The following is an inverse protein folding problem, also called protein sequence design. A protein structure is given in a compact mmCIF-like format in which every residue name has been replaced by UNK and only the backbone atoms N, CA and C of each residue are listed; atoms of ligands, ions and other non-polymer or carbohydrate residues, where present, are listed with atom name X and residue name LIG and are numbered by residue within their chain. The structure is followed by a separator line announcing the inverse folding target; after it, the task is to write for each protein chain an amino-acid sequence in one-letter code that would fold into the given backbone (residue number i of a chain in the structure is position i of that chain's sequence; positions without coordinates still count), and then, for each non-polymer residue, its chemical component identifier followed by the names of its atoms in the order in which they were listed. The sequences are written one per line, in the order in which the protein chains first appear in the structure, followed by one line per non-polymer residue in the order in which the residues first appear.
data_IF_703754567915
#
_entry.id   IF_703754567915
#
_cell.length_a   1.000
_cell.length_b   1.000
_cell.length_c   1.000
_cell.angle_alpha   90.00
_cell.angle_beta   90.00
_cell.angle_gamma   90.00
#
_symmetry.space_group_name_H-M   'P 1'
#
loop_
_entity.id
_entity.type
_entity.pdbx_description
1 polymer ?
#
# COMPACT_ATOMS: atom_id res chain seq x y z
N UNK A 1 29.43 -41.02 -7.19
CA UNK A 1 28.48 -40.70 -7.53
C UNK A 1 27.94 -40.21 -6.25
N UNK A 2 27.96 -38.95 -5.89
CA UNK A 2 27.73 -38.18 -4.61
C UNK A 2 25.77 -37.80 -4.43
N UNK A 3 25.29 -38.43 -3.76
CA UNK A 3 23.51 -37.51 -3.61
C UNK A 3 23.62 -38.42 -1.83
N UNK A 4 23.17 -37.06 -1.41
CA UNK A 4 22.65 -37.07 -0.06
C UNK A 4 23.49 -37.05 1.45
N UNK A 5 24.03 -35.82 1.78
CA UNK A 5 24.31 -35.44 2.88
C UNK A 5 23.09 -34.30 3.36
N UNK A 6 21.89 -34.87 3.69
CA UNK A 6 20.66 -33.49 3.91
C UNK A 6 21.12 -32.66 5.07
N UNK A 7 21.20 -31.98 5.43
CA UNK A 7 19.93 -30.86 6.34
C UNK A 7 20.57 -31.00 8.15
N UNK A 8 19.99 -29.66 8.75
CA UNK A 8 20.15 -29.36 9.94
C UNK A 8 21.60 -28.59 10.23
N UNK A 9 21.55 -27.49 10.35
CA UNK A 9 21.80 -26.89 12.07
C UNK A 9 21.99 -25.91 11.57
N UNK A 10 20.37 -24.85 11.99
CA UNK A 10 20.26 -23.53 12.12
C UNK A 10 20.26 -23.46 13.86
N UNK A 11 20.70 -22.78 14.69
CA UNK A 11 20.84 -22.00 16.21
C UNK A 11 22.05 -21.57 15.92
N UNK A 12 22.92 -20.60 16.10
CA UNK A 12 23.32 -19.83 17.53
C UNK A 12 23.83 -18.91 16.79
N UNK A 13 23.26 -17.60 16.51
CA UNK A 13 24.07 -16.46 16.35
C UNK A 13 23.60 -15.80 18.11
N UNK A 14 24.86 -16.20 18.39
CA UNK A 14 25.25 -15.37 19.85
C UNK A 14 25.95 -14.31 19.99
N UNK A 15 25.10 -13.03 20.04
CA UNK A 15 25.70 -11.95 20.08
C UNK A 15 27.17 -11.86 21.25
N UNK A 16 28.21 -11.21 20.86
CA UNK A 16 29.39 -11.02 21.59
C UNK A 16 30.30 -9.99 21.46
N UNK A 17 29.85 -8.65 21.12
CA UNK A 17 30.65 -7.57 21.50
C UNK A 17 30.92 -7.12 22.78
N UNK A 18 32.40 -8.17 22.94
CA UNK A 18 33.04 -7.09 23.89
C UNK A 18 34.91 -7.26 23.59
N UNK A 19 35.22 -6.64 23.27
CA UNK A 19 37.05 -6.02 23.37
C UNK A 19 37.93 -7.29 22.93
N UNK A 20 39.13 -7.01 21.37
CA UNK A 20 39.82 -6.94 21.98
C UNK A 20 40.77 -6.54 19.97
N UNK A 21 41.54 -5.59 19.61
CA UNK A 21 42.50 -5.67 19.14
C UNK A 21 43.38 -6.61 18.84
N UNK A 22 43.65 -7.67 17.75
CA UNK A 22 45.42 -7.64 17.36
C UNK A 22 45.13 -8.43 15.44
N UNK A 23 45.59 -7.73 14.57
CA UNK A 23 45.79 -8.60 13.26
C UNK A 23 45.42 -9.63 12.75
N UNK A 24 44.74 -9.96 11.63
CA UNK A 24 45.61 -11.11 10.44
C UNK A 24 44.53 -12.77 10.76
N UNK A 25 43.13 -12.31 9.70
CA UNK A 25 43.18 -13.01 8.43
C UNK A 25 42.04 -12.57 7.77
N UNK A 26 42.44 -11.72 6.40
CA UNK A 26 41.38 -10.98 5.76
C UNK A 26 40.34 -12.09 5.33
N UNK A 27 39.62 -12.92 6.14
CA UNK A 27 38.65 -13.16 4.25
C UNK A 27 37.49 -12.06 4.10
N UNK A 28 38.00 -11.00 3.02
CA UNK A 28 36.78 -10.15 2.98
C UNK A 28 35.78 -10.75 2.35
N UNK A 29 34.75 -11.13 3.34
CA UNK A 29 33.85 -11.53 1.90
C UNK A 29 32.88 -9.69 1.26
N UNK A 30 33.31 -9.95 -0.29
CA UNK A 30 33.29 -8.63 -0.43
C UNK A 30 32.12 -8.49 -0.48
N UNK A 31 31.85 -6.98 -0.66
CA UNK A 31 30.34 -6.68 -0.82
C UNK A 31 29.54 -7.10 -2.22
N UNK A 32 30.40 -7.43 -2.92
CA UNK A 32 29.79 -8.20 -4.14
C UNK A 32 29.32 -9.70 -4.12
N UNK A 33 29.97 -10.35 -3.17
CA UNK A 33 29.84 -11.71 -2.87
C UNK A 33 27.70 -11.65 -1.98
N UNK A 34 28.00 -10.64 -0.68
CA UNK A 34 26.77 -10.28 0.07
C UNK A 34 25.75 -9.87 -1.19
N UNK A 35 26.23 -8.95 -1.98
CA UNK A 35 25.02 -8.63 -2.83
C UNK A 35 24.69 -9.66 -3.65
N UNK A 36 25.28 -10.19 -4.10
CA UNK A 36 25.05 -11.83 -4.95
C UNK A 36 24.12 -12.93 -4.55
N UNK A 37 24.25 -13.30 -3.13
CA UNK A 37 23.61 -13.87 -2.66
C UNK A 37 21.99 -13.29 -1.74
N UNK A 38 22.52 -11.72 -1.10
CA UNK A 38 21.02 -10.82 -1.61
C UNK A 38 20.04 -11.07 -2.89
N UNK A 39 20.76 -11.22 -3.90
CA UNK A 39 20.35 -10.72 -5.08
C UNK A 39 19.49 -11.94 -5.49
N UNK A 40 20.30 -13.46 -5.41
CA UNK A 40 19.25 -14.74 -5.23
C UNK A 40 18.10 -15.20 -4.31
N UNK A 41 18.28 -14.65 -2.81
CA UNK A 41 17.42 -14.78 -2.26
C UNK A 41 16.01 -13.53 -2.10
N UNK A 42 16.29 -12.42 -2.74
CA UNK A 42 15.76 -10.99 -3.02
C UNK A 42 14.69 -11.24 -4.15
N UNK A 43 15.33 -12.04 -5.35
CA UNK A 43 15.09 -12.22 -6.57
C UNK A 43 13.37 -12.79 -6.54
N UNK A 44 12.94 -13.94 -5.35
CA UNK A 44 11.42 -14.57 -5.30
C UNK A 44 10.87 -14.01 -4.26
N UNK A 45 11.51 -12.77 -3.35
CA UNK A 45 10.71 -12.07 -2.23
C UNK A 45 10.49 -11.11 -2.52
N UNK A 46 11.06 -10.30 -4.18
CA UNK A 46 11.27 -9.07 -4.79
C UNK A 46 9.27 -10.15 -6.18
N UNK A 47 9.95 -10.69 -6.61
CA UNK A 47 8.21 -11.19 -7.81
C UNK A 47 7.08 -11.30 -6.55
N UNK A 48 7.15 -11.67 -5.12
CA UNK A 48 6.30 -11.86 -4.25
C UNK A 48 5.79 -10.30 -4.03
N UNK A 49 6.78 -9.45 -3.49
CA UNK A 49 6.24 -8.25 -3.03
C UNK A 49 6.11 -7.41 -4.34
N UNK A 50 6.26 -7.30 -5.54
CA UNK A 50 5.50 -6.89 -6.51
C UNK A 50 4.34 -7.48 -6.89
N UNK A 51 4.13 -8.44 -6.68
CA UNK A 51 2.43 -9.29 -6.92
C UNK A 51 1.89 -8.42 -5.66
N UNK A 52 2.11 -8.38 -4.48
CA UNK A 52 0.98 -8.02 -3.08
C UNK A 52 1.59 -6.37 -3.53
N UNK A 53 1.88 -5.40 -4.28
CA UNK A 53 2.09 -4.42 -4.43
C UNK A 53 1.12 -4.27 -5.62
N UNK A 54 1.13 -4.46 -6.71
CA UNK A 54 0.78 -4.22 -7.96
C UNK A 54 -1.53 -5.28 -7.65
N UNK A 55 -1.33 -5.93 -6.41
CA UNK A 55 -2.62 -6.33 -6.83
C UNK A 55 -2.95 -5.35 -5.52
N UNK A 56 -2.69 -4.53 -4.46
CA UNK A 56 -2.84 -3.52 -3.67
C UNK A 56 -3.44 -2.12 -4.77
N UNK A 57 -2.32 -2.10 -5.22
CA UNK A 57 -2.50 -0.80 -6.68
C UNK A 57 -3.66 -0.67 -7.14
N UNK A 58 -3.61 -2.06 -7.72
CA UNK A 58 -5.04 -2.70 -8.67
C UNK A 58 -6.17 -2.13 -8.47
N UNK A 59 -6.63 -2.65 -6.85
CA UNK A 59 -7.61 -2.59 -6.13
C UNK A 59 -8.10 -1.76 -5.61
N UNK A 60 -6.92 -0.44 -5.24
CA UNK A 60 -7.49 0.83 -5.33
C UNK A 60 -7.90 1.94 -6.03
N UNK A 61 -7.00 1.46 -7.25
CA UNK A 61 -7.29 2.38 -8.68
C UNK A 61 -8.71 1.59 -9.40
N UNK A 62 -9.27 0.44 -8.85
CA UNK A 62 -10.58 -0.51 -9.65
C UNK A 62 -11.55 0.26 -8.52
N UNK A 63 -11.35 0.71 -7.10
CA UNK A 63 -12.24 1.21 -6.05
C UNK A 63 -12.35 2.81 -6.95
N UNK A 64 -11.25 3.56 -6.98
CA UNK A 64 -11.44 5.05 -7.35
C UNK A 64 -11.91 5.19 -8.54
N UNK A 65 -12.13 4.48 -9.48
CA UNK A 65 -12.50 4.72 -11.05
C UNK A 65 -14.34 4.17 -10.41
N UNK A 66 -14.78 2.99 -9.47
CA UNK A 66 -15.84 3.07 -9.51
C UNK A 66 -16.25 3.89 -8.23
N UNK A 67 -15.77 4.60 -8.22
CA UNK A 67 -15.88 6.25 -7.11
C UNK A 67 -16.21 7.01 -7.78
N UNK A 68 -15.70 7.09 -8.86
CA UNK A 68 -16.10 8.31 -10.02
C UNK A 68 -17.54 7.75 -10.82
N UNK A 69 -17.44 7.05 -10.90
CA UNK A 69 -18.97 6.77 -11.80
C UNK A 69 -19.96 7.03 -10.78
N UNK A 70 -19.69 6.85 -9.40
CA UNK A 70 -20.62 6.73 -8.17
C UNK A 70 -20.70 8.55 -8.08
N UNK A 71 -19.79 9.30 -7.82
CA UNK A 71 -19.70 10.58 -8.23
C UNK A 71 -20.65 11.30 -9.11
N UNK A 72 -20.61 10.53 -10.23
CA UNK A 72 -21.33 11.06 -11.46
C UNK A 72 -22.56 10.70 -11.10
N UNK A 73 -23.21 9.87 -10.75
CA UNK A 73 -24.45 9.61 -10.41
C UNK A 73 -24.98 10.68 -9.57
N UNK A 74 -24.13 10.76 -8.35
CA UNK A 74 -24.53 11.42 -7.39
C UNK A 74 -24.50 12.96 -7.70
N UNK A 75 -23.94 13.41 -8.84
CA UNK A 75 -24.38 14.71 -8.97
C UNK A 75 -25.83 14.69 -9.85
N UNK A 76 -25.95 13.69 -10.65
CA UNK A 76 -27.16 14.11 -11.53
C UNK A 76 -28.22 14.33 -10.40
N UNK A 77 -28.44 13.52 -9.00
CA UNK A 77 -28.93 13.21 -8.31
C UNK A 77 -29.35 14.62 -7.56
N UNK A 78 -27.92 15.33 -7.17
CA UNK A 78 -28.23 16.69 -7.06
C UNK A 78 -28.33 17.80 -7.87
N UNK A 79 -28.15 17.67 -8.67
CA UNK A 79 -29.06 18.47 -10.26
C UNK A 79 -30.80 18.80 -9.92
N UNK A 80 -31.01 17.74 -9.38
CA UNK A 80 -32.57 17.19 -9.81
C UNK A 80 -33.09 18.08 -7.86
N UNK A 81 -32.17 18.00 -6.82
CA UNK A 81 -32.68 18.81 -5.68
C UNK A 81 -32.74 20.08 -6.01
N UNK A 82 -33.36 20.60 -4.83
CA UNK A 82 -33.58 22.31 -4.87
C UNK A 82 -33.36 22.99 -3.44
N UNK A 83 -33.48 24.11 -3.61
CA UNK A 83 -32.93 24.40 -1.89
C UNK A 83 -31.86 24.52 -1.17
N UNK A 84 -32.09 24.15 0.19
CA UNK A 84 -31.29 23.71 0.91
C UNK A 84 -30.51 21.97 0.93
N UNK A 85 -31.52 21.33 0.18
CA UNK A 85 -30.95 19.99 0.09
C UNK A 85 -29.88 19.82 -1.15
N UNK A 86 -30.23 20.52 -2.20
CA UNK A 86 -29.03 20.89 -2.74
C UNK A 86 -27.52 21.15 -2.70
N UNK A 87 -28.05 22.53 -1.79
CA UNK A 87 -26.80 22.56 -1.23
C UNK A 87 -25.99 21.90 -0.45
N UNK A 88 -26.76 20.92 0.85
CA UNK A 88 -26.26 19.88 1.16
C UNK A 88 -25.69 19.05 0.44
N UNK A 89 -26.20 18.33 -0.62
CA UNK A 89 -25.79 17.83 -1.40
C UNK A 89 -24.67 17.96 -2.04
N UNK A 90 -24.17 19.11 -2.83
CA UNK A 90 -23.23 19.92 -3.35
C UNK A 90 -22.13 19.66 -2.62
N UNK A 91 -22.37 20.05 -1.24
CA UNK A 91 -21.23 19.73 0.17
C UNK A 91 -20.51 18.66 0.06
N UNK A 92 -22.03 17.28 -0.07
CA UNK A 92 -21.41 16.04 -0.23
C UNK A 92 -20.42 15.17 -0.80
N UNK A 93 -20.76 16.03 -2.43
CA UNK A 93 -20.24 15.42 -3.62
C UNK A 93 -18.85 15.81 -3.58
N UNK A 94 -18.61 17.04 -2.92
CA UNK A 94 -17.13 17.97 -2.72
C UNK A 94 -16.45 17.18 -2.02
N UNK A 95 -17.01 16.67 -0.80
CA UNK A 95 -15.78 16.02 0.17
C UNK A 95 -16.07 14.63 -0.35
N UNK A 96 -16.93 13.94 -1.26
CA UNK A 96 -16.14 12.30 -1.48
C UNK A 96 -15.15 12.75 -2.94
N UNK A 97 -15.15 13.90 -3.55
CA UNK A 97 -14.33 14.05 -4.61
C UNK A 97 -13.11 14.50 -4.01
N UNK A 98 -12.64 15.35 -2.62
CA UNK A 98 -11.73 15.51 -1.99
C UNK A 98 -10.91 13.99 -1.27
N UNK A 99 -11.65 13.38 -1.23
CA UNK A 99 -11.52 12.33 -0.21
C UNK A 99 -10.89 11.53 -1.53
N UNK A 100 -11.36 11.63 -2.46
CA UNK A 100 -11.04 10.50 -3.77
C UNK A 100 -9.48 10.85 -4.45
N UNK A 101 -9.32 12.45 -4.60
CA UNK A 101 -8.41 12.97 -5.03
C UNK A 101 -6.96 12.65 -3.94
N UNK A 102 -7.58 12.74 -2.56
CA UNK A 102 -6.54 12.13 -1.52
C UNK A 102 -6.28 10.90 -2.03
N UNK A 103 -7.19 10.15 -2.02
CA UNK A 103 -6.71 8.59 -1.88
C UNK A 103 -6.00 8.19 -3.54
N UNK A 104 -6.15 9.32 -4.47
CA UNK A 104 -5.27 8.45 -5.43
C UNK A 104 -3.86 9.44 -5.61
N UNK A 105 -3.98 10.85 -4.75
CA UNK A 105 -2.36 11.02 -4.42
C UNK A 105 -1.57 10.31 -3.10
N UNK A 106 -1.97 9.49 -2.49
CA UNK A 106 -1.64 8.69 -1.52
C UNK A 106 -1.25 7.50 -2.30
N UNK A 107 -2.05 6.56 -3.05
CA UNK A 107 -1.56 6.06 -4.15
C UNK A 107 -0.15 6.31 -5.18
N UNK A 108 0.13 7.38 -5.25
CA UNK A 108 1.13 7.87 -6.19
C UNK A 108 2.01 7.88 -5.24
N UNK A 109 1.94 8.65 -3.86
CA UNK A 109 3.23 8.45 -2.68
C UNK A 109 3.45 6.96 -2.67
N UNK A 110 2.48 6.05 -2.25
CA UNK A 110 2.75 4.36 -2.29
C UNK A 110 3.93 3.96 -3.27
N UNK A 111 3.41 4.18 -4.52
CA UNK A 111 4.26 4.02 -6.31
C UNK A 111 5.42 4.20 -6.08
N UNK A 112 5.99 6.27 -5.18
CA UNK A 112 7.00 6.62 -5.45
C UNK A 112 8.08 6.24 -4.31
N UNK A 113 7.40 5.65 -3.12
CA UNK A 113 8.33 5.47 -1.89
C UNK A 113 9.08 4.14 -1.55
N UNK A 114 9.97 4.41 -0.79
CA UNK A 114 10.97 3.37 -0.67
C UNK A 114 10.26 2.12 0.22
N UNK A 115 10.63 1.06 0.20
CA UNK A 115 10.05 -0.32 1.00
C UNK A 115 9.73 -0.11 2.83
N UNK A 116 10.19 0.68 3.27
CA UNK A 116 10.51 0.87 4.82
C UNK A 116 9.36 2.30 4.87
N UNK A 117 8.44 2.93 4.01
CA UNK A 117 7.71 3.95 4.01
C UNK A 117 6.61 3.39 3.67
N UNK A 118 6.02 2.46 2.97
CA UNK A 118 5.15 1.08 2.35
C UNK A 118 3.96 1.34 3.26
N UNK A 119 4.76 0.54 4.46
CA UNK A 119 3.56 -0.20 5.55
C UNK A 119 2.65 1.17 6.08
N UNK A 120 3.43 2.17 6.30
CA UNK A 120 2.62 3.26 6.65
C UNK A 120 1.86 3.83 5.94
N UNK A 121 2.08 4.14 4.44
CA UNK A 121 1.29 4.60 3.71
C UNK A 121 -0.18 3.46 3.26
N UNK A 122 0.42 2.35 2.92
CA UNK A 122 -0.28 1.33 3.13
C UNK A 122 -1.59 1.35 4.10
N UNK A 123 -1.15 1.97 5.65
CA UNK A 123 -2.37 2.06 6.56
C UNK A 123 -2.78 3.22 6.07
N UNK A 124 -2.27 4.78 5.40
CA UNK A 124 -2.96 5.52 5.09
C UNK A 124 -4.31 5.24 4.05
N UNK A 125 -3.65 4.95 2.90
CA UNK A 125 -4.38 4.61 2.18
C UNK A 125 -5.77 3.95 2.22
N UNK A 126 -5.54 2.20 3.19
CA UNK A 126 -7.08 1.97 3.60
C UNK A 126 -7.75 2.86 4.78
N UNK A 127 -7.50 3.80 5.23
CA UNK A 127 -8.37 4.43 6.15
C UNK A 127 -8.78 5.23 5.44
N UNK A 128 -8.39 5.80 3.98
CA UNK A 128 -9.06 6.63 3.27
C UNK A 128 -10.09 6.10 2.83
N UNK A 129 -9.52 4.61 1.98
CA UNK A 129 -10.22 4.40 1.05
C UNK A 129 -12.20 4.04 1.64
N UNK A 130 -11.53 3.29 3.51
CA UNK A 130 -12.96 3.15 4.22
C UNK A 130 -13.56 4.71 4.35
N UNK A 131 -13.07 5.20 4.65
CA UNK A 131 -13.93 6.93 5.12
C UNK A 131 -14.49 7.20 3.69
N UNK A 132 -13.59 7.21 2.71
CA UNK A 132 -14.47 6.99 0.93
C UNK A 132 -15.55 6.35 0.77
N UNK A 133 -15.50 5.27 1.04
CA UNK A 133 -16.66 4.67 1.12
C UNK A 133 -17.96 4.36 1.69
N UNK A 134 -17.87 5.08 3.10
CA UNK A 134 -18.68 5.18 4.01
C UNK A 134 -19.31 6.82 3.23
N UNK A 135 -18.44 7.64 3.18
CA UNK A 135 -19.22 8.51 2.57
C UNK A 135 -20.11 8.36 1.68
N UNK A 136 -19.62 7.64 0.72
CA UNK A 136 -20.74 7.76 -0.36
C UNK A 136 -21.40 6.56 0.02
N UNK A 137 -21.39 6.24 1.03
CA UNK A 137 -22.61 4.86 2.01
C UNK A 137 -23.68 5.58 2.23
N UNK A 138 -23.06 6.70 3.26
CA UNK A 138 -23.74 7.43 4.07
C UNK A 138 -25.25 8.67 2.99
N UNK A 139 -24.44 9.09 1.95
CA UNK A 139 -24.97 10.26 1.22
C UNK A 139 -25.99 9.46 0.11
N UNK A 140 -25.55 8.00 0.01
CA UNK A 140 -26.69 7.22 -0.98
C UNK A 140 -27.80 7.02 -0.31
N UNK A 141 -27.43 6.79 1.37
CA UNK A 141 -28.43 7.03 2.34
C UNK A 141 -29.46 7.96 2.28
N UNK A 142 -28.98 9.10 2.71
CA UNK A 142 -29.29 10.73 2.57
C UNK A 142 -30.55 10.71 1.61
N UNK A 143 -30.14 10.11 0.49
CA UNK A 143 -30.69 10.44 -0.94
C UNK A 143 -31.62 9.58 -1.41
N UNK A 144 -31.67 8.26 -0.92
CA UNK A 144 -32.58 7.01 -1.39
C UNK A 144 -34.00 7.15 -0.01
N UNK A 145 -33.28 7.67 1.26
CA UNK A 145 -34.47 8.09 2.54
C UNK A 145 -35.34 8.80 1.52
N UNK A 146 -35.38 9.64 0.75
CA UNK A 146 -36.29 11.31 0.35
C UNK A 146 -37.18 10.69 -0.65
#
# INVERSE_FOLDING_TARGET
MKKLMAMLTIATLIFSIASCVTDKKENKTTKEDVKKEFIEAADASKEFLESEFNELVNNIEGFAQKTEDKIAELKKKTENAKGDAKVRMEKRVKDIEQKSDALKSKVQEYKNAADEKKDEIKKEIKNLKDALDESIKTFKEEVEDK
#
